data_IF_762923976259
#
_entry.id   IF_762923976259
#
_cell.length_a   1.000
_cell.length_b   1.000
_cell.length_c   1.000
_cell.angle_alpha   90.00
_cell.angle_beta   90.00
_cell.angle_gamma   90.00
#
_symmetry.space_group_name_H-M   'P 1'
#
loop_
_entity.id
_entity.type
_entity.pdbx_description
1 polymer ?
#
# COMPACT_ATOMS: atom_id res chain seq x y z
N UNK A 1 8.25 -9.54 -5.45
CA UNK A 1 6.90 -9.59 -5.00
C UNK A 1 6.24 -9.01 -5.96
N UNK A 2 4.98 -10.11 -5.58
CA UNK A 2 4.04 -9.76 -6.69
C UNK A 2 2.50 -9.18 -6.51
N UNK A 3 2.17 -7.77 -7.02
CA UNK A 3 1.07 -7.28 -6.72
C UNK A 3 -0.57 -8.40 -7.38
N UNK A 4 -1.14 -8.75 -6.38
CA UNK A 4 -2.65 -8.57 -6.63
C UNK A 4 -3.46 -8.17 -7.49
N UNK A 5 -4.31 -8.42 -9.09
CA UNK A 5 -5.17 -7.32 -8.97
C UNK A 5 -5.70 -6.77 -8.24
N UNK A 6 -6.37 -7.47 -7.41
CA UNK A 6 -7.38 -6.25 -6.41
C UNK A 6 -6.46 -5.43 -5.39
N UNK A 7 -5.08 -5.88 -5.03
CA UNK A 7 -4.37 -4.85 -4.55
C UNK A 7 -4.12 -3.41 -5.45
N UNK A 8 -3.92 -3.46 -7.00
CA UNK A 8 -3.82 -2.43 -7.88
C UNK A 8 -5.14 -2.26 -7.77
N UNK A 9 -6.24 -2.58 -7.67
CA UNK A 9 -7.55 -1.44 -7.97
C UNK A 9 -7.83 -0.95 -6.57
N UNK A 10 -7.82 -1.53 -5.47
CA UNK A 10 -7.68 -0.72 -4.32
C UNK A 10 -6.92 0.44 -4.16
N UNK A 11 -5.40 0.35 -4.38
CA UNK A 11 -4.79 1.49 -4.67
C UNK A 11 -5.08 2.20 -5.61
N UNK A 12 -5.58 2.17 -7.05
CA UNK A 12 -6.24 2.99 -7.85
C UNK A 12 -7.17 3.57 -7.13
N UNK A 13 -8.33 2.77 -6.66
CA UNK A 13 -9.66 3.60 -5.57
C UNK A 13 -9.16 4.77 -4.74
N UNK A 14 -8.10 4.40 -4.04
CA UNK A 14 -7.84 5.20 -2.83
C UNK A 14 -7.54 6.46 -3.71
N UNK A 15 -5.96 6.48 -4.54
CA UNK A 15 -5.80 7.59 -5.10
C UNK A 15 -6.76 8.69 -5.45
N UNK A 16 -7.60 7.66 -6.51
CA UNK A 16 -8.85 8.63 -7.15
C UNK A 16 -9.99 9.38 -5.67
N UNK A 17 -10.06 9.00 -5.17
CA UNK A 17 -11.15 8.97 -3.74
C UNK A 17 -9.76 10.40 -3.24
N UNK A 18 -9.06 10.34 -3.17
CA UNK A 18 -8.47 11.37 -2.29
C UNK A 18 -7.81 12.51 -2.93
N UNK A 19 -7.79 11.88 -4.11
CA UNK A 19 -7.62 13.22 -5.66
C UNK A 19 -8.35 13.85 -5.59
N UNK A 20 -9.90 13.61 -5.46
CA UNK A 20 -10.88 14.49 -5.74
C UNK A 20 -10.99 15.19 -4.71
N UNK A 21 -10.04 15.33 -3.93
CA UNK A 21 -10.12 16.12 -2.89
C UNK A 21 -8.57 17.18 -2.60
N UNK A 22 -7.70 16.45 -2.80
CA UNK A 22 -6.30 16.71 -2.72
C UNK A 22 -4.99 15.94 -3.98
N UNK A 23 -5.03 16.60 -4.78
CA UNK A 23 -4.07 15.37 -5.49
C UNK A 23 -2.50 15.49 -5.11
N UNK A 24 -2.71 16.41 -4.24
CA UNK A 24 -1.06 16.49 -3.89
C UNK A 24 -0.78 15.65 -2.48
N UNK A 25 -1.52 15.06 -1.81
CA UNK A 25 -1.82 14.09 -0.52
C UNK A 25 -2.11 12.55 -1.30
N UNK A 26 -2.79 12.62 -2.31
CA UNK A 26 -3.09 11.15 -3.19
C UNK A 26 -1.58 10.71 -3.57
N UNK A 27 -0.68 11.61 -4.27
CA UNK A 27 0.32 11.71 -4.28
C UNK A 27 1.60 11.12 -3.28
N UNK A 28 1.56 11.84 -2.38
CA UNK A 28 2.21 11.45 -1.19
C UNK A 28 1.90 9.95 -0.93
N UNK A 29 0.73 9.90 -0.57
CA UNK A 29 0.43 8.06 0.26
C UNK A 29 0.87 7.44 -0.51
N UNK A 30 1.18 7.27 -2.17
CA UNK A 30 1.11 6.57 -3.02
C UNK A 30 2.38 6.46 -2.99
N UNK A 31 3.21 7.26 -2.93
CA UNK A 31 5.02 7.52 -2.53
C UNK A 31 5.04 6.45 -1.27
N UNK A 32 4.19 7.34 0.02
CA UNK A 32 4.49 6.32 1.27
C UNK A 32 4.96 4.90 1.07
N UNK A 33 3.45 4.58 0.33
CA UNK A 33 2.96 2.91 0.27
C UNK A 33 4.46 2.51 -0.31
N UNK A 34 4.62 3.07 -1.76
CA UNK A 34 6.08 2.57 -2.23
C UNK A 34 7.22 2.43 -1.83
N UNK A 35 7.57 3.23 -0.85
CA UNK A 35 8.46 3.59 0.02
C UNK A 35 8.87 2.28 1.31
N UNK A 36 7.61 2.09 1.48
CA UNK A 36 7.51 1.03 2.45
C UNK A 36 7.58 -0.35 2.00
N UNK A 37 6.84 -0.40 0.95
CA UNK A 37 7.27 -1.84 0.23
C UNK A 37 8.43 -2.31 -0.16
N UNK A 38 9.52 -1.09 -0.85
CA UNK A 38 10.99 -0.91 -0.98
C UNK A 38 11.78 -1.93 0.05
N UNK A 39 11.13 -1.33 1.02
CA UNK A 39 11.65 -1.88 2.86
C UNK A 39 11.44 -3.52 2.61
N UNK A 40 10.41 -3.54 2.39
CA UNK A 40 9.66 -5.12 2.75
C UNK A 40 11.13 -5.84 2.35
N UNK A 41 11.71 -6.63 0.94
CA UNK A 41 12.73 -7.07 0.43
C UNK A 41 13.65 -7.37 1.87
N UNK A 42 14.35 -6.04 2.80
CA UNK A 42 15.02 -5.80 3.49
C UNK A 42 15.02 -6.21 5.20
N UNK A 43 13.31 -6.19 5.44
CA UNK A 43 12.54 -6.24 6.63
C UNK A 43 11.30 -6.76 6.53
N UNK A 44 11.05 -8.27 6.37
CA UNK A 44 9.77 -9.19 5.89
C UNK A 44 8.98 -9.33 7.36
N UNK A 45 9.35 -8.62 8.31
CA UNK A 45 8.76 -8.83 9.30
C UNK A 45 8.54 -6.81 9.97
N UNK A 46 8.73 -6.43 8.86
CA UNK A 46 8.49 -4.94 9.33
C UNK A 46 6.63 -4.63 9.99
N UNK A 47 6.29 -5.51 9.36
CA UNK A 47 4.56 -5.53 9.31
C UNK A 47 3.96 -6.28 10.76
N UNK A 48 3.18 -5.44 11.10
CA UNK A 48 2.29 -6.04 12.24
C UNK A 48 1.66 -7.47 12.07
N UNK A 49 1.85 -8.50 13.04
CA UNK A 49 1.23 -9.99 12.51
C UNK A 49 -0.05 -9.44 12.63
N UNK A 50 -0.50 -10.27 11.36
CA UNK A 50 -2.24 -9.62 10.93
C UNK A 50 -2.52 -10.81 12.23
N UNK A 51 -4.27 -9.88 12.42
CA UNK A 51 -4.96 -10.94 13.67
C UNK A 51 -5.88 -12.16 13.18
N UNK A 52 -5.70 -12.75 11.76
CA UNK A 52 -5.85 -13.71 11.50
C UNK A 52 -4.25 -14.99 11.10
N UNK A 53 -4.60 -16.12 12.01
CA UNK A 53 -3.89 -17.23 12.00
C UNK A 53 -3.82 -17.03 10.37
N UNK A 54 -2.41 -17.15 9.57
CA UNK A 54 -2.23 -17.77 8.12
C UNK A 54 -2.59 -17.13 7.26
N UNK A 55 -3.00 -15.37 7.51
CA UNK A 55 -2.71 -14.40 6.82
C UNK A 55 -1.39 -13.42 6.86
N UNK A 56 -0.37 -13.46 6.18
CA UNK A 56 0.91 -12.41 6.18
C UNK A 56 0.91 -12.06 5.09
#
# INVERSE_FOLDING_TARGET
MVWTRLAVHDLYCIREYIAADNPNAAQTLIDMIAEAIEQLPAYPQLGRIGRVRGTR
#
